data_IF_555362575687
#
_entry.id   IF_555362575687
#
_cell.length_a   1.000
_cell.length_b   1.000
_cell.length_c   1.000
_cell.angle_alpha   90.00
_cell.angle_beta   90.00
_cell.angle_gamma   90.00
#
_symmetry.space_group_name_H-M   'P 1'
#
loop_
_entity.id
_entity.type
_entity.pdbx_description
1 polymer ?
#
# COMPACT_ATOMS: atom_id res chain seq x y z
N UNK A 1 16.36 -1.09 14.60
CA UNK A 1 16.46 -1.78 13.22
C UNK A 1 15.27 -2.00 12.02
N UNK A 2 14.15 -1.97 13.09
CA UNK A 2 12.67 -1.68 11.97
C UNK A 2 12.63 -0.41 11.76
N UNK A 3 12.70 0.32 12.95
CA UNK A 3 12.57 1.34 13.46
C UNK A 3 13.46 2.29 12.36
N UNK A 4 14.44 2.45 11.64
CA UNK A 4 14.94 3.44 10.94
C UNK A 4 14.52 2.98 9.63
N UNK A 5 13.38 2.20 9.24
CA UNK A 5 13.05 1.78 7.55
C UNK A 5 14.37 1.05 6.81
N UNK A 6 15.80 0.76 7.29
CA UNK A 6 16.77 -0.07 6.44
C UNK A 6 16.13 -1.92 6.76
N UNK A 7 15.17 -1.79 5.52
CA UNK A 7 14.73 -3.10 5.32
C UNK A 7 15.44 -3.62 4.74
N UNK A 8 16.41 -3.08 3.68
CA UNK A 8 17.93 -4.22 2.84
C UNK A 8 18.87 -4.70 4.49
N UNK A 9 19.36 -3.75 5.11
CA UNK A 9 20.09 -4.19 5.95
C UNK A 9 19.53 -5.09 6.92
N UNK A 10 18.62 -4.66 7.08
CA UNK A 10 17.85 -6.49 8.29
C UNK A 10 17.51 -7.75 6.85
N UNK A 11 17.02 -7.41 5.94
CA UNK A 11 16.74 -8.96 4.94
C UNK A 11 18.47 -9.62 4.69
N UNK A 12 19.61 -8.57 4.94
CA UNK A 12 20.95 -9.45 4.64
C UNK A 12 21.28 -9.71 6.05
N UNK A 13 21.53 -9.20 6.50
CA UNK A 13 21.36 -10.01 8.19
C UNK A 13 20.72 -11.41 8.49
N UNK A 14 19.57 -11.33 7.74
CA UNK A 14 18.46 -12.60 7.83
C UNK A 14 19.14 -13.77 7.22
N UNK A 15 19.72 -13.20 5.48
CA UNK A 15 20.05 -14.22 4.80
C UNK A 15 21.38 -14.87 5.13
N UNK A 16 22.33 -13.96 5.97
CA UNK A 16 23.06 -14.16 6.44
C UNK A 16 23.43 -15.48 7.17
N UNK A 17 22.61 -15.30 8.25
CA UNK A 17 21.85 -15.91 9.67
C UNK A 17 21.56 -17.48 9.07
N UNK A 18 20.74 -17.04 7.89
CA UNK A 18 20.04 -18.43 7.44
C UNK A 18 21.06 -19.64 6.41
N UNK A 19 22.12 -18.81 5.86
CA UNK A 19 23.39 -19.05 5.01
C UNK A 19 23.99 -19.95 6.34
N UNK A 20 24.44 -19.17 7.38
CA UNK A 20 25.42 -20.05 8.38
C UNK A 20 24.90 -20.86 9.47
N UNK A 21 23.23 -20.66 9.15
CA UNK A 21 22.74 -21.59 10.20
C UNK A 21 22.31 -22.97 9.23
N UNK A 22 22.42 -22.89 7.92
CA UNK A 22 22.19 -23.64 7.26
C UNK A 22 23.49 -25.16 7.19
N UNK A 23 24.38 -24.56 7.76
CA UNK A 23 25.48 -25.63 7.93
C UNK A 23 25.84 -26.26 9.02
N UNK A 24 25.06 -25.99 10.15
CA UNK A 24 24.54 -26.67 11.25
C UNK A 24 22.79 -27.12 11.57
N UNK A 25 21.92 -27.48 10.46
CA UNK A 25 20.88 -27.33 10.86
C UNK A 25 20.47 -29.04 11.21
N UNK A 26 21.53 -29.81 11.26
CA UNK A 26 21.18 -30.69 12.61
C UNK A 26 21.29 -30.86 13.70
N UNK A 27 21.39 -29.44 14.49
CA UNK A 27 21.18 -29.24 15.84
C UNK A 27 19.44 -28.81 15.77
N UNK A 28 18.64 -29.20 16.13
CA UNK A 28 17.31 -28.71 16.51
C UNK A 28 17.29 -27.13 17.28
N UNK A 29 18.05 -26.53 18.02
CA UNK A 29 18.04 -25.19 18.15
C UNK A 29 18.19 -24.20 16.62
N UNK A 30 18.97 -25.03 15.85
CA UNK A 30 19.71 -24.41 14.50
C UNK A 30 18.51 -24.51 13.75
N UNK A 31 17.12 -25.75 13.68
CA UNK A 31 16.35 -25.38 13.17
C UNK A 31 14.94 -24.65 13.64
N UNK A 32 15.51 -24.07 14.94
CA UNK A 32 13.89 -23.39 15.75
C UNK A 32 14.69 -21.69 15.12
N UNK A 33 15.84 -21.66 15.41
CA UNK A 33 16.58 -19.94 15.15
C UNK A 33 16.26 -20.09 13.29
N UNK A 34 16.40 -20.97 12.54
CA UNK A 34 15.91 -20.94 11.28
C UNK A 34 14.44 -20.74 11.24
N UNK A 35 13.88 -21.00 11.77
CA UNK A 35 12.35 -21.01 11.74
C UNK A 35 11.94 -19.54 12.02
N UNK A 36 12.45 -18.79 13.20
CA UNK A 36 12.28 -17.76 13.51
C UNK A 36 12.61 -16.51 12.77
N UNK A 37 13.75 -17.13 11.83
CA UNK A 37 14.32 -16.18 10.72
C UNK A 37 13.03 -16.13 9.57
N UNK A 38 12.64 -17.07 9.39
CA UNK A 38 11.46 -17.07 8.07
C UNK A 38 10.50 -16.40 8.39
N UNK A 39 9.68 -16.44 10.18
CA UNK A 39 9.05 -15.40 10.17
C UNK A 39 9.24 -13.87 10.24
N UNK A 40 10.77 -13.77 10.86
CA UNK A 40 11.48 -12.47 10.13
C UNK A 40 10.94 -11.83 9.29
N UNK A 41 11.40 -13.01 8.08
CA UNK A 41 11.48 -12.05 6.74
C UNK A 41 10.19 -11.97 6.46
N UNK A 42 8.90 -12.90 6.88
CA UNK A 42 7.70 -12.66 6.50
C UNK A 42 7.00 -11.25 6.62
N UNK A 43 7.49 -10.88 8.06
CA UNK A 43 6.98 -9.69 8.59
C UNK A 43 7.79 -8.27 8.07
N UNK A 44 9.00 -8.57 7.52
CA UNK A 44 9.75 -7.71 6.75
C UNK A 44 9.21 -7.37 5.52
N UNK A 45 8.60 -8.79 5.11
CA UNK A 45 7.82 -8.38 3.20
C UNK A 45 6.14 -7.72 3.47
N UNK A 46 6.02 -8.10 4.82
CA UNK A 46 4.26 -7.14 5.23
C UNK A 46 4.49 -5.76 5.29
N UNK A 47 5.58 -5.71 6.07
CA UNK A 47 6.08 -4.28 5.84
C UNK A 47 6.61 -3.13 4.67
N UNK A 48 7.24 -3.86 3.67
CA UNK A 48 7.44 -3.68 2.50
C UNK A 48 6.37 -3.00 1.58
N UNK A 49 5.50 -3.87 1.51
CA UNK A 49 4.31 -4.05 1.24
C UNK A 49 3.30 -2.46 1.81
N UNK A 50 3.22 -2.13 3.04
CA UNK A 50 3.07 -0.85 3.96
C UNK A 50 3.33 0.30 3.51
N UNK A 51 4.83 0.05 3.21
CA UNK A 51 5.59 1.30 2.60
C UNK A 51 5.68 1.40 1.12
N UNK A 52 5.24 0.55 0.69
CA UNK A 52 4.52 0.85 -0.98
C UNK A 52 3.41 1.44 -1.19
N UNK A 53 2.30 0.97 -0.08
CA UNK A 53 1.22 1.77 -0.21
C UNK A 53 1.16 3.06 -0.30
N UNK A 54 2.01 3.78 0.99
CA UNK A 54 2.42 5.16 0.89
C UNK A 54 3.08 5.67 -0.05
N UNK A 55 3.93 5.16 -0.72
CA UNK A 55 4.69 5.57 -2.01
C UNK A 55 3.40 6.14 -2.71
N UNK A 56 2.74 5.36 -3.18
CA UNK A 56 1.65 6.03 -3.77
C UNK A 56 0.77 6.76 -3.73
N UNK A 57 1.16 7.39 -2.71
CA UNK A 57 0.08 8.99 -2.10
C UNK A 57 1.52 9.87 -1.64
N UNK A 58 2.21 9.99 -1.33
CA UNK A 58 3.88 10.29 -1.09
C UNK A 58 4.56 9.91 -1.52
N UNK A 59 5.16 10.07 -2.87
CA UNK A 59 6.29 10.18 -3.33
C UNK A 59 8.00 10.47 -2.56
N UNK A 60 8.41 9.42 -2.44
CA UNK A 60 9.57 9.84 -1.97
C UNK A 60 10.85 8.63 -2.28
N UNK A 61 12.08 9.51 -3.31
CA UNK A 61 12.71 8.75 -4.37
C UNK A 61 13.17 7.91 -3.23
N UNK A 62 14.05 8.80 -2.31
CA UNK A 62 15.01 7.88 -1.33
C UNK A 62 14.46 6.53 -0.38
N UNK A 63 13.08 6.76 0.11
CA UNK A 63 12.43 5.44 0.70
C UNK A 63 11.99 4.27 -0.59
N UNK A 64 11.66 5.12 -1.60
CA UNK A 64 11.41 3.91 -2.57
C UNK A 64 12.37 3.40 -3.13
N UNK A 65 13.74 3.39 -3.38
CA UNK A 65 15.24 2.97 -3.71
C UNK A 65 15.69 2.07 -2.70
N UNK A 66 15.18 2.72 -0.97
CA UNK A 66 15.36 1.15 -0.18
C UNK A 66 14.25 0.42 -0.16
N UNK A 67 13.22 0.38 -0.47
CA UNK A 67 12.50 -0.26 -0.34
C UNK A 67 12.58 -1.46 -1.98
N UNK A 68 12.51 -1.00 -2.95
CA UNK A 68 13.24 -1.34 -4.64
C UNK A 68 14.22 -2.43 -3.93
N UNK A 69 15.27 -1.88 -3.43
CA UNK A 69 16.37 -2.60 -2.71
C UNK A 69 16.02 -3.91 -2.18
N UNK A 70 15.26 -3.49 -1.13
CA UNK A 70 15.06 -4.80 -0.45
C UNK A 70 14.23 -5.58 -0.93
N UNK A 71 13.35 -5.21 -2.01
CA UNK A 71 12.58 -6.64 -2.80
C UNK A 71 13.28 -7.55 -4.03
N UNK A 72 14.73 -6.54 -4.18
CA UNK A 72 15.37 -7.34 -5.10
C UNK A 72 15.87 -8.15 -3.99
N UNK A 73 16.48 -8.11 -3.25
CA UNK A 73 17.59 -9.19 -2.34
C UNK A 73 16.79 -10.32 -1.86
N UNK A 74 15.46 -9.95 -1.76
CA UNK A 74 14.41 -11.14 -1.81
C UNK A 74 14.04 -11.81 -2.70
N UNK A 75 14.36 -11.48 -4.35
CA UNK A 75 14.26 -11.84 -5.48
C UNK A 75 13.02 -11.60 -6.06
N UNK A 76 12.14 -10.94 -5.30
CA UNK A 76 10.55 -10.73 -5.17
C UNK A 76 10.22 -9.13 -5.57
N UNK A 77 11.31 -9.19 -7.45
CA UNK A 77 11.05 -8.18 -7.85
C UNK A 77 9.52 -7.84 -8.79
N UNK A 78 9.07 -8.89 -9.14
CA UNK A 78 7.26 -9.20 -9.73
C UNK A 78 6.27 -9.22 -8.61
N UNK A 79 6.83 -9.49 -7.47
CA UNK A 79 5.61 -9.39 -6.47
C UNK A 79 5.31 -7.99 -5.72
N UNK A 80 6.81 -7.37 -5.97
CA UNK A 80 6.73 -5.60 -5.90
C UNK A 80 6.06 -4.91 -6.86
N UNK A 81 6.33 -5.08 -8.42
CA UNK A 81 5.86 -4.54 -9.36
C UNK A 81 4.21 -5.10 -9.53
N UNK A 82 3.45 -6.23 -9.39
CA UNK A 82 2.34 -6.69 -8.72
C UNK A 82 1.44 -5.63 -7.94
N UNK A 83 2.72 -5.50 -6.82
CA UNK A 83 1.55 -4.84 -5.14
C UNK A 83 1.80 -3.39 -5.81
N UNK A 84 2.69 -2.94 -6.27
CA UNK A 84 2.76 -1.21 -6.48
C UNK A 84 1.70 -0.96 -7.60
N UNK A 85 1.44 -2.12 -8.32
CA UNK A 85 0.41 -1.78 -9.50
C UNK A 85 -1.08 -1.45 -9.15
N UNK A 86 -1.40 -2.38 -7.77
CA UNK A 86 -2.40 -2.36 -7.30
C UNK A 86 -2.92 -1.43 -6.47
N UNK A 87 -1.47 -1.24 -5.35
CA UNK A 87 -1.76 0.01 -4.79
C UNK A 87 -2.10 1.52 -5.27
N UNK A 88 -1.61 1.19 -6.51
CA UNK A 88 -1.74 2.69 -7.50
C UNK A 88 -3.28 2.40 -7.78
N UNK A 89 -3.82 1.77 -7.97
CA UNK A 89 -4.93 1.38 -8.54
C UNK A 89 -6.01 1.88 -7.58
N UNK A 90 -5.82 1.77 -6.11
CA UNK A 90 -6.33 1.56 -5.19
C UNK A 90 -6.36 3.17 -4.53
N UNK A 91 -5.43 3.86 -5.32
CA UNK A 91 -4.86 5.14 -4.87
C UNK A 91 -5.50 5.98 -5.59
N UNK A 92 -5.64 5.98 -6.90
CA UNK A 92 -6.32 6.68 -8.09
C UNK A 92 -7.91 6.68 -7.48
N UNK A 93 -8.66 5.63 -7.44
CA UNK A 93 -9.83 5.15 -6.84
C UNK A 93 -10.47 5.98 -6.15
N UNK A 94 -9.61 5.71 -5.34
CA UNK A 94 -9.66 6.57 -3.57
C UNK A 94 -9.72 7.75 -3.26
N UNK A 95 -8.64 8.58 -4.34
CA UNK A 95 -8.72 9.66 -4.72
C UNK A 95 -10.02 10.38 -5.10
N UNK A 96 -10.25 9.75 -6.35
CA UNK A 96 -11.35 10.39 -7.48
C UNK A 96 -12.91 10.02 -7.07
N UNK A 97 -13.11 9.28 -6.24
CA UNK A 97 -13.78 9.01 -4.99
C UNK A 97 -14.50 9.70 -3.94
N UNK A 98 -12.97 10.30 -3.59
CA UNK A 98 -13.17 10.90 -2.08
C UNK A 98 -13.72 12.49 -3.34
N UNK A 99 -12.77 13.00 -3.91
CA UNK A 99 -12.98 13.75 -4.77
C UNK A 99 -15.12 14.10 -5.08
N UNK A 100 -15.47 13.05 -5.33
CA UNK A 100 -16.68 13.30 -6.61
C UNK A 100 -17.67 13.03 -5.53
N UNK A 101 -17.22 12.52 -4.16
CA UNK A 101 -18.11 12.37 -2.85
C UNK A 101 -18.44 13.87 -2.12
N UNK A 102 -17.38 14.24 -2.00
CA UNK A 102 -16.54 15.98 -1.24
C UNK A 102 -18.12 16.71 -2.30
N UNK A 103 -17.71 16.86 -3.49
CA UNK A 103 -18.92 17.40 -4.29
C UNK A 103 -19.85 17.41 -4.49
N UNK A 104 -20.92 16.08 -3.99
CA UNK A 104 -22.03 15.90 -4.03
C UNK A 104 -22.46 16.23 -2.96
N UNK A 105 -21.37 16.36 -1.49
CA UNK A 105 -21.95 16.39 -0.09
C UNK A 105 -21.83 18.24 0.08
N UNK A 106 -21.32 18.84 -0.84
CA UNK A 106 -21.16 20.56 -0.84
C UNK A 106 -22.42 20.43 -1.74
N UNK A 107 -23.28 20.01 -2.69
CA UNK A 107 -23.83 20.87 -4.01
C UNK A 107 -25.34 20.35 -3.05
N UNK A 108 -25.62 19.49 -2.35
CA UNK A 108 -26.81 18.39 -1.97
C UNK A 108 -27.09 19.20 -0.88
N UNK A 109 -26.18 20.26 -0.05
CA UNK A 109 -26.58 20.88 1.39
C UNK A 109 -26.69 19.78 2.31
N UNK A 110 -27.18 20.10 3.60
CA UNK A 110 -27.01 19.84 4.56
C UNK A 110 -28.40 18.34 4.42
N UNK A 111 -28.55 17.86 4.00
CA UNK A 111 -29.48 16.71 3.18
C UNK A 111 -29.29 15.19 3.82
N UNK A 112 -29.68 14.75 4.71
CA UNK A 112 -29.56 13.53 5.68
C UNK A 112 -29.52 12.29 4.45
N UNK A 113 -28.42 12.45 3.27
CA UNK A 113 -28.11 11.34 2.32
C UNK A 113 -27.14 10.92 2.65
N UNK A 114 -26.82 9.24 3.06
CA UNK A 114 -25.69 8.57 3.25
C UNK A 114 -24.97 8.44 1.55
N UNK A 115 -24.53 9.70 1.11
CA UNK A 115 -23.60 9.46 -0.06
C UNK A 115 -22.46 8.34 -0.18
N UNK A 116 -22.20 8.28 0.88
CA UNK A 116 -20.79 7.60 1.33
C UNK A 116 -21.20 6.38 1.48
N UNK A 117 -22.18 5.49 1.07
CA UNK A 117 -22.71 4.32 0.54
C UNK A 117 -22.92 3.77 -1.05
N UNK A 118 -22.79 5.14 -1.64
CA UNK A 118 -23.18 4.89 -2.89
C UNK A 118 -21.85 4.46 -3.96
N UNK A 119 -21.92 3.35 -4.77
CA UNK A 119 -21.06 2.84 -5.69
C UNK A 119 -20.29 4.59 -6.77
N UNK A 120 -19.17 4.40 -7.33
CA UNK A 120 -18.67 5.47 -7.81
C UNK A 120 -19.26 6.38 -9.09
N UNK A 121 -20.11 5.12 -9.91
CA UNK A 121 -21.47 5.22 -11.15
C UNK A 121 -22.44 6.22 -10.34
N UNK A 122 -23.05 6.07 -9.51
CA UNK A 122 -24.13 6.47 -8.71
C UNK A 122 -23.77 7.97 -7.87
N UNK A 123 -22.63 8.19 -7.67
CA UNK A 123 -22.50 9.19 -7.23
C UNK A 123 -21.81 10.24 -8.39
N UNK A 124 -21.38 9.76 -9.67
CA UNK A 124 -21.23 10.79 -10.44
C UNK A 124 -22.37 11.18 -11.79
N UNK A 125 -23.42 10.24 -11.19
CA UNK A 125 -24.78 10.08 -11.80
C UNK A 125 -25.54 11.40 -11.18
N UNK A 126 -25.19 11.67 -9.46
CA UNK A 126 -25.93 12.32 -8.93
C UNK A 126 -25.03 13.60 -9.44
N UNK A 127 -23.92 13.62 -9.03
CA UNK A 127 -22.91 14.90 -9.20
C UNK A 127 -23.39 15.13 -10.89
N UNK A 128 -23.75 14.99 -12.01
CA UNK A 128 -24.33 15.13 -13.30
C UNK A 128 -25.92 15.48 -13.51
N UNK A 129 -26.87 15.62 -12.56
CA UNK A 129 -27.99 15.92 -12.11
C UNK A 129 -27.78 17.65 -11.42
N UNK A 130 -27.09 17.53 -10.39
CA UNK A 130 -26.12 18.90 -9.49
C UNK A 130 -26.25 19.47 -10.49
N UNK A 131 -25.24 19.26 -11.82
CA UNK A 131 -24.38 20.38 -12.54
C UNK A 131 -25.33 20.70 -13.39
N UNK A 132 -26.43 19.88 -13.89
CA UNK A 132 -27.45 20.71 -14.57
C UNK A 132 -28.56 21.54 -14.06
N UNK A 133 -28.71 21.12 -12.47
CA UNK A 133 -29.99 22.19 -12.28
C UNK A 133 -29.21 23.66 -11.66
N UNK A 134 -27.88 23.32 -11.10
CA UNK A 134 -27.14 24.92 -11.14
C UNK A 134 -26.79 25.67 -12.15
N UNK A 135 -26.76 24.78 -13.45
CA UNK A 135 -26.58 25.71 -14.73
C UNK A 135 -28.06 25.92 -15.08
N UNK A 136 -29.11 25.34 -14.96
CA UNK A 136 -30.64 26.10 -15.09
C UNK A 136 -31.07 26.82 -14.23
N UNK A 137 -30.59 26.71 -13.35
CA UNK A 137 -31.17 27.94 -12.09
C UNK A 137 -30.31 29.15 -12.32
N UNK A 138 -28.92 29.02 -12.93
CA UNK A 138 -28.33 30.45 -13.18
C UNK A 138 -28.99 31.10 -14.58
N UNK A 139 -29.63 30.41 -14.98
CA UNK A 139 -30.56 31.56 -16.54
C UNK A 139 -31.66 32.12 -15.94
#
# INVERSE_FOLDING_TARGET
>A
MLEEEDYPGAIQLCLECQKAASTFKHYSCISELNSKLQDTLEQIEEQLDVALSKICKNFDINHYTKVQQAYRLLGKTQTAMDQLHMHFTQAIHNTVFQVVLGYVELCAGNTDTKFQKLQYKDLCTVCSNLIAVHMLLSF
#
